data_IF_557957574495
#
_entry.id   IF_557957574495
#
_cell.length_a   1.000
_cell.length_b   1.000
_cell.length_c   1.000
_cell.angle_alpha   90.00
_cell.angle_beta   90.00
_cell.angle_gamma   90.00
#
_symmetry.space_group_name_H-M   'P 1'
#
loop_
_entity.id
_entity.type
_entity.pdbx_description
1 polymer ?
#
# COMPACT_ATOMS: atom_id res chain seq x y z
N UNK A 1 1.62 10.27 -15.11
CA UNK A 1 2.40 9.78 -16.41
C UNK A 1 2.66 8.51 -16.68
N UNK A 2 2.17 7.27 -16.11
CA UNK A 2 2.24 6.13 -16.39
C UNK A 2 0.91 5.77 -17.59
N UNK A 3 -0.22 6.20 -16.81
CA UNK A 3 -1.41 5.68 -17.56
C UNK A 3 -1.41 6.34 -18.80
N UNK A 4 -0.95 7.40 -19.97
CA UNK A 4 -0.46 7.79 -20.81
C UNK A 4 -0.13 6.47 -22.00
N UNK A 5 0.79 5.85 -21.56
CA UNK A 5 1.64 5.05 -21.92
C UNK A 5 1.24 3.58 -22.17
N UNK A 6 -0.64 3.72 -21.57
CA UNK A 6 -1.57 2.46 -22.02
C UNK A 6 -1.94 2.80 -23.06
N UNK A 7 -2.40 3.98 -23.94
CA UNK A 7 -2.39 4.01 -25.49
C UNK A 7 -1.73 3.72 -26.51
N UNK A 8 -2.28 2.15 -26.98
CA UNK A 8 -1.39 1.53 -28.27
C UNK A 8 -0.41 0.44 -27.68
N UNK A 9 -0.74 -0.24 -26.51
CA UNK A 9 0.01 -1.11 -26.58
C UNK A 9 -0.81 -2.91 -26.84
N UNK A 10 -0.36 -3.59 -27.57
CA UNK A 10 -1.39 -4.71 -27.33
C UNK A 10 -1.29 -6.06 -25.91
N UNK A 11 -0.68 -5.73 -25.55
CA UNK A 11 0.29 -6.20 -23.89
C UNK A 11 -0.39 -5.45 -22.81
N UNK A 12 -1.46 -6.18 -21.73
CA UNK A 12 -1.31 -5.42 -20.49
C UNK A 12 -0.59 -4.85 -20.08
N UNK A 13 -0.72 -3.37 -19.42
CA UNK A 13 0.51 -2.60 -18.81
C UNK A 13 -0.16 -2.14 -17.56
N UNK A 14 0.22 -2.46 -16.37
CA UNK A 14 -0.20 -1.95 -14.87
C UNK A 14 0.90 -1.33 -14.25
N UNK A 15 0.59 -0.54 -13.24
CA UNK A 15 1.30 0.48 -12.17
C UNK A 15 1.49 -0.76 -11.04
N UNK A 16 2.86 -0.27 -10.61
CA UNK A 16 2.85 -1.62 -8.72
C UNK A 16 1.71 -1.05 -8.29
N UNK A 17 1.21 0.08 -8.30
CA UNK A 17 -0.18 0.69 -6.84
C UNK A 17 -1.76 -0.07 -7.98
N UNK A 18 -1.38 -0.99 -8.92
CA UNK A 18 -3.04 -1.21 -9.36
C UNK A 18 -3.37 -2.46 -8.45
N UNK A 19 -2.31 -2.97 -7.98
CA UNK A 19 -2.93 -4.30 -7.38
C UNK A 19 -3.37 -4.18 -5.75
N UNK A 20 -2.64 -3.11 -5.29
CA UNK A 20 -3.13 -2.23 -3.50
C UNK A 20 -4.21 -1.33 -3.79
N UNK A 21 -4.17 -0.56 -4.89
CA UNK A 21 -5.77 0.20 -5.50
C UNK A 21 -7.00 -0.61 -5.54
N UNK A 22 -6.50 -1.77 -6.12
CA UNK A 22 -8.00 -2.81 -6.13
C UNK A 22 -7.95 -3.34 -4.94
N UNK A 23 -6.91 -4.04 -4.49
CA UNK A 23 -7.05 -4.50 -2.75
C UNK A 23 -7.87 -3.62 -1.87
N UNK A 24 -7.61 -2.20 -2.03
CA UNK A 24 -8.23 -1.57 -1.20
C UNK A 24 -9.58 -1.46 -1.59
N UNK A 25 -10.45 -1.72 -2.17
CA UNK A 25 -12.23 -2.16 -2.33
C UNK A 25 -12.35 -3.12 -1.81
N UNK A 26 -11.46 -4.16 -1.81
CA UNK A 26 -12.10 -5.65 -1.22
C UNK A 26 -11.83 -6.03 0.04
N UNK A 27 -11.12 -4.97 0.91
CA UNK A 27 -10.95 -5.21 2.57
C UNK A 27 -12.27 -4.56 2.86
N UNK A 28 -13.16 -4.01 2.36
CA UNK A 28 -14.50 -3.68 3.32
C UNK A 28 -14.49 -2.63 4.74
N UNK A 29 -13.56 -2.07 4.74
CA UNK A 29 -12.83 -1.28 6.39
C UNK A 29 -12.59 0.19 5.77
N UNK A 30 -12.43 0.87 6.74
CA UNK A 30 -11.02 2.21 7.62
C UNK A 30 -9.87 1.59 6.89
N UNK A 31 -9.21 2.62 6.09
CA UNK A 31 -7.95 2.48 5.37
C UNK A 31 -6.98 3.09 6.50
N UNK A 32 -5.69 2.88 6.86
CA UNK A 32 -5.03 3.45 7.33
C UNK A 32 -3.45 3.23 5.66
N UNK A 33 -2.91 4.17 5.26
CA UNK A 33 -1.98 4.67 4.36
C UNK A 33 -0.85 4.62 4.59
N UNK A 34 0.39 3.83 4.86
CA UNK A 34 1.24 4.29 5.44
C UNK A 34 2.83 4.11 4.59
N UNK A 35 3.66 4.93 4.68
CA UNK A 35 4.90 5.00 4.08
C UNK A 35 5.89 5.27 4.93
N UNK A 36 7.26 5.25 4.67
CA UNK A 36 8.24 5.78 4.91
C UNK A 36 8.85 7.23 4.67
N UNK A 37 8.81 7.20 3.07
CA UNK A 37 8.97 8.20 2.77
C UNK A 37 7.67 9.19 2.63
N UNK A 38 7.80 10.53 2.94
CA UNK A 38 7.04 11.65 3.29
C UNK A 38 5.69 11.89 2.18
N UNK A 39 5.77 11.81 0.54
CA UNK A 39 4.92 11.71 -0.02
C UNK A 39 4.16 10.69 -0.41
N UNK A 40 4.28 9.29 -0.24
CA UNK A 40 4.02 8.00 -0.81
C UNK A 40 2.69 7.85 -0.29
N UNK A 41 2.74 8.23 1.30
CA UNK A 41 1.18 7.64 1.55
C UNK A 41 0.63 8.63 1.01
N UNK A 42 0.43 10.13 0.98
CA UNK A 42 -0.31 11.18 0.31
C UNK A 42 -0.88 10.51 -1.44
N UNK A 43 0.41 10.14 -2.55
CA UNK A 43 0.45 10.26 -3.52
C UNK A 43 -0.81 8.75 -3.60
N UNK A 44 -0.66 7.79 -2.83
CA UNK A 44 -1.46 6.61 -2.85
C UNK A 44 -2.68 6.93 -2.50
N UNK A 45 -3.18 7.10 -1.59
CA UNK A 45 -4.09 8.13 -0.86
C UNK A 45 -5.05 8.64 -2.03
N UNK A 46 -4.49 9.35 -2.94
CA UNK A 46 -4.72 10.29 -3.36
C UNK A 46 -5.27 9.20 -4.94
N UNK A 47 -4.90 8.63 -4.87
CA UNK A 47 -4.87 7.42 -5.91
C UNK A 47 -5.96 7.03 -6.01
N UNK A 48 -6.19 5.73 -4.54
CA UNK A 48 -7.53 5.38 -4.18
C UNK A 48 -8.35 6.62 -3.98
N UNK A 49 -8.89 7.93 -3.43
CA UNK A 49 -9.87 8.54 -3.52
C UNK A 49 -10.20 9.17 -4.65
N UNK A 50 -9.39 9.29 -5.69
CA UNK A 50 -9.77 9.19 -7.23
C UNK A 50 -10.16 8.02 -8.10
N UNK A 51 -10.25 6.87 -8.15
CA UNK A 51 -10.51 5.77 -7.71
C UNK A 51 -11.79 5.40 -7.41
N UNK A 52 -12.05 5.71 -6.36
CA UNK A 52 -13.29 5.31 -5.46
C UNK A 52 -14.61 6.71 -5.90
N UNK A 53 -13.98 7.82 -6.16
CA UNK A 53 -14.86 8.71 -6.66
C UNK A 53 -15.34 8.03 -7.95
N UNK A 54 -14.51 7.22 -8.90
CA UNK A 54 -14.86 7.15 -10.25
C UNK A 54 -15.95 5.68 -9.91
N UNK A 55 -15.59 5.15 -9.06
CA UNK A 55 -16.69 4.12 -8.39
C UNK A 55 -17.96 4.66 -7.97
N UNK A 56 -17.80 5.40 -7.76
CA UNK A 56 -19.24 6.05 -6.76
C UNK A 56 -18.80 5.68 -5.41
N UNK A 57 -17.89 4.63 -5.08
CA UNK A 57 -17.35 3.77 -4.00
C UNK A 57 -16.43 4.49 -2.58
N UNK A 58 -17.59 5.25 -1.87
CA UNK A 58 -16.70 6.49 -0.88
C UNK A 58 -15.66 5.26 -0.12
N UNK A 59 -14.86 6.04 0.20
CA UNK A 59 -13.48 5.14 1.43
C UNK A 59 -13.27 5.93 2.14
N UNK A 60 -13.23 5.45 3.61
CA UNK A 60 -12.70 6.13 4.76
C UNK A 60 -11.10 5.59 4.54
N UNK A 61 -10.46 6.96 4.45
CA UNK A 61 -9.02 7.01 4.32
C UNK A 61 -8.11 8.04 5.33
N UNK A 62 -7.34 7.45 5.87
CA UNK A 62 -6.29 7.92 6.82
C UNK A 62 -4.83 7.82 5.98
N UNK A 63 -3.68 8.61 6.25
CA UNK A 63 -2.81 8.17 5.93
C UNK A 63 -1.57 8.49 6.90
N UNK A 64 -0.15 8.40 7.05
CA UNK A 64 0.84 9.02 8.02
C UNK A 64 2.49 8.56 6.82
N UNK A 65 3.34 9.24 7.09
CA UNK A 65 4.31 8.75 6.94
C UNK A 65 5.36 8.26 8.68
N UNK A 66 6.46 7.45 8.77
CA UNK A 66 7.21 6.99 9.85
C UNK A 66 7.91 7.83 9.86
N UNK A 67 8.08 8.96 10.96
CA UNK A 67 9.16 9.87 10.69
C UNK A 67 10.84 8.39 11.44
N UNK A 68 11.73 8.81 10.55
CA UNK A 68 12.90 8.66 11.06
C UNK A 68 13.49 6.95 10.45
N UNK A 69 12.18 6.18 9.81
CA UNK A 69 12.15 4.86 9.50
C UNK A 69 13.28 4.82 8.27
N UNK A 70 12.45 5.55 7.00
CA UNK A 70 13.21 6.25 5.92
C UNK A 70 14.68 6.11 6.02
N UNK A 71 14.90 6.82 6.61
CA UNK A 71 16.77 7.56 7.26
C UNK A 71 17.47 6.37 7.48
N UNK A 72 16.45 5.31 8.96
CA UNK A 72 17.55 4.26 9.22
C UNK A 72 17.55 3.40 8.16
N UNK A 73 16.91 3.40 7.24
CA UNK A 73 17.36 2.41 6.35
C UNK A 73 18.46 2.53 5.41
N UNK A 74 18.38 4.00 4.67
CA UNK A 74 19.29 4.81 4.44
C UNK A 74 20.57 4.83 4.78
N UNK A 75 21.05 4.84 6.13
CA UNK A 75 22.17 5.10 7.19
C UNK A 75 22.26 3.33 7.54
N UNK A 76 21.73 2.16 7.01
CA UNK A 76 22.34 1.21 6.83
C UNK A 76 21.74 -0.03 8.01
N UNK A 77 20.77 0.42 8.87
CA UNK A 77 19.84 0.02 10.23
C UNK A 77 18.64 -0.07 9.43
N UNK A 78 18.66 -1.31 8.79
CA UNK A 78 16.92 -2.00 8.67
C UNK A 78 16.32 -2.51 10.02
N UNK A 79 17.18 -3.04 10.42
CA UNK A 79 16.52 -3.28 11.81
C UNK A 79 15.51 -2.32 12.78
N UNK A 80 16.11 -0.89 13.01
CA UNK A 80 15.44 0.10 13.69
C UNK A 80 14.30 0.85 12.45
N UNK A 81 14.46 0.65 10.95
CA UNK A 81 13.39 0.96 10.15
C UNK A 81 12.63 0.07 10.48
N UNK A 82 12.23 -1.44 10.42
CA UNK A 82 11.51 -2.25 10.91
C UNK A 82 10.52 -2.03 12.27
N UNK A 83 11.39 -1.67 13.68
CA UNK A 83 10.99 -1.41 14.48
C UNK A 83 10.06 0.04 14.52
N UNK A 84 10.37 1.07 13.44
CA UNK A 84 9.82 1.80 13.74
C UNK A 84 8.40 1.85 13.09
N UNK A 85 8.29 0.83 12.15
CA UNK A 85 7.09 0.77 11.11
C UNK A 85 6.06 -0.65 11.58
N UNK A 86 7.03 -1.40 12.65
CA UNK A 86 5.55 -1.83 13.55
C UNK A 86 5.45 -1.39 14.86
N UNK A 87 6.28 -0.34 15.20
CA UNK A 87 5.83 0.45 15.97
C UNK A 87 4.49 1.29 16.08
N UNK A 88 4.58 1.71 14.59
CA UNK A 88 3.39 2.97 13.53
C UNK A 88 2.01 1.73 13.48
N UNK A 89 2.54 0.63 13.30
CA UNK A 89 1.48 -0.77 12.87
C UNK A 89 0.03 -0.74 13.82
N UNK A 90 1.25 -0.68 15.00
CA UNK A 90 0.37 -1.24 16.78
C UNK A 90 0.03 -0.04 16.84
N UNK A 91 0.24 1.25 16.39
CA UNK A 91 -1.30 2.53 16.67
C UNK A 91 -1.85 3.03 16.21
N UNK A 92 -2.21 2.29 15.24
CA UNK A 92 -3.42 2.18 14.03
C UNK A 92 -4.19 1.30 14.39
N UNK A 93 -5.72 1.92 14.61
CA UNK A 93 -6.99 1.43 15.69
C UNK A 93 -7.26 -0.58 14.96
N UNK A 94 -7.41 -1.00 15.73
CA UNK A 94 -7.54 -2.53 15.39
C UNK A 94 -8.64 -2.72 14.03
N UNK A 95 -9.76 -2.16 13.78
CA UNK A 95 -10.39 -2.12 13.06
C UNK A 95 -10.33 -1.77 11.58
N UNK A 96 -8.67 -0.93 11.72
CA UNK A 96 -8.57 -0.07 10.12
C UNK A 96 -7.44 -1.24 9.36
N UNK A 97 -7.67 -1.35 8.38
CA UNK A 97 -6.79 -2.18 7.37
C UNK A 97 -5.77 -1.21 6.93
N UNK A 98 -4.15 -1.70 7.11
CA UNK A 98 -3.33 -0.86 6.85
C UNK A 98 -2.51 -1.21 5.17
N UNK A 99 -2.54 -0.14 4.57
CA UNK A 99 -2.12 -0.30 3.46
C UNK A 99 -0.47 0.42 3.31
N UNK A 100 0.55 -0.10 2.81
CA UNK A 100 1.75 -0.11 2.58
C UNK A 100 1.95 0.73 1.21
N UNK A 101 2.58 2.36 1.22
CA UNK A 101 2.89 2.49 -0.01
C UNK A 101 4.10 2.79 -0.58
N UNK A 102 4.92 1.89 -0.13
CA UNK A 102 6.18 1.53 -0.28
C UNK A 102 6.85 0.38 -0.21
N UNK A 103 7.73 -0.16 -1.16
CA UNK A 103 8.06 -1.94 -1.66
C UNK A 103 8.76 -1.89 -0.87
N UNK A 104 9.84 -1.39 -0.06
CA UNK A 104 11.02 -1.46 1.19
C UNK A 104 10.27 -2.03 2.15
N UNK A 105 8.83 -1.62 2.44
CA UNK A 105 8.36 -2.36 3.74
C UNK A 105 7.61 -3.88 3.37
N UNK A 106 7.71 -4.19 2.09
CA UNK A 106 7.59 -5.88 2.07
C UNK A 106 7.69 -6.58 3.25
N UNK A 107 8.93 -6.56 3.41
CA UNK A 107 9.88 -7.17 4.55
C UNK A 107 8.80 -7.60 6.01
N UNK A 108 8.70 -6.55 6.17
CA UNK A 108 7.80 -6.22 7.51
C UNK A 108 6.41 -6.69 7.80
N UNK A 109 5.78 -6.91 6.34
CA UNK A 109 4.29 -7.27 6.69
C UNK A 109 4.29 -8.41 7.45
N UNK A 110 5.03 -10.23 7.48
CA UNK A 110 4.91 -10.78 8.49
C UNK A 110 4.41 -10.36 9.74
N UNK A 111 5.52 -9.62 10.75
CA UNK A 111 5.22 -9.03 11.61
C UNK A 111 4.68 -7.93 12.14
N UNK A 112 3.95 -7.27 10.78
CA UNK A 112 2.42 -6.44 10.85
C UNK A 112 1.30 -6.96 11.19
N UNK A 113 1.24 -8.71 10.01
CA UNK A 113 0.21 -8.75 10.58
C UNK A 113 -0.10 -9.88 11.44
N UNK A 114 1.24 -10.04 12.70
CA UNK A 114 1.38 -10.56 13.96
C UNK A 114 0.86 -9.58 14.87
N UNK A 115 1.43 -8.36 14.26
CA UNK A 115 0.93 -7.34 15.03
C UNK A 115 -0.41 -6.78 15.36
N UNK A 116 -1.05 -6.71 14.06
CA UNK A 116 -2.25 -6.10 13.76
C UNK A 116 -3.25 -7.01 14.00
N UNK A 117 -4.50 -6.60 14.10
CA UNK A 117 -5.62 -7.91 13.58
C UNK A 117 -6.37 -7.59 12.11
N UNK A 118 -6.42 -6.17 11.67
CA UNK A 118 -7.20 -6.27 10.64
C UNK A 118 -6.12 -6.17 9.66
N UNK A 119 -6.38 -6.44 8.24
CA UNK A 119 -5.12 -6.63 7.17
C UNK A 119 -4.12 -5.67 6.63
N UNK A 120 -2.85 -6.15 7.02
CA UNK A 120 -1.57 -5.45 6.49
C UNK A 120 -1.67 -6.05 5.44
N UNK A 121 -1.15 -4.62 3.97
CA UNK A 121 -0.89 -5.32 2.58
C UNK A 121 0.38 -4.31 1.97
N UNK A 122 0.80 -4.60 1.09
CA UNK A 122 1.86 -4.66 0.94
C UNK A 122 1.96 -4.67 -0.86
N UNK A 123 2.31 -3.61 -1.34
CA UNK A 123 2.68 -2.86 -2.83
C UNK A 123 3.15 -4.14 -3.98
N UNK A 124 3.74 -4.69 -3.35
CA UNK A 124 4.72 -5.43 -4.01
C UNK A 124 4.01 -6.76 -4.17
N UNK A 125 3.08 -7.85 -3.15
CA UNK A 125 2.47 -8.95 -3.55
C UNK A 125 1.29 -8.41 -3.51
N UNK A 126 0.54 -7.72 -3.93
CA UNK A 126 -0.92 -7.05 -4.26
C UNK A 126 -0.54 -6.77 -5.34
N UNK A 127 0.57 -6.45 -6.27
CA UNK A 127 0.71 -6.11 -7.85
C UNK A 127 1.17 -7.35 -8.24
N UNK A 128 1.87 -8.76 -7.85
CA UNK A 128 1.76 -9.78 -8.33
C UNK A 128 0.68 -10.69 -8.11
N UNK A 129 -0.29 -10.47 -7.43
CA UNK A 129 -1.42 -11.14 -7.74
C UNK A 129 -2.55 -10.49 -8.62
N UNK A 130 -2.33 -9.20 -8.62
CA UNK A 130 -3.20 -8.53 -9.54
C UNK A 130 -2.84 -8.83 -11.27
N UNK A 131 -1.35 -8.94 -11.45
CA UNK A 131 -0.91 -9.61 -12.33
C UNK A 131 -1.38 -10.88 -13.04
N UNK A 132 -1.35 -12.07 -11.60
CA UNK A 132 -1.62 -13.04 -12.27
C UNK A 132 -3.12 -13.16 -12.28
N UNK A 133 -3.96 -12.67 -11.78
CA UNK A 133 -5.25 -12.17 -12.34
C UNK A 133 -5.97 -12.43 -13.79
N UNK A 134 -5.10 -10.81 -14.04
CA UNK A 134 -5.21 -10.64 -15.50
C UNK A 134 -4.53 -11.46 -16.49
N UNK A 135 -3.75 -12.44 -16.32
CA UNK A 135 -2.92 -13.62 -17.03
C UNK A 135 -3.65 -14.54 -17.10
N UNK A 136 -4.36 -15.14 -16.13
CA UNK A 136 -5.49 -16.03 -15.56
C UNK A 136 -6.43 -16.44 -16.13
N UNK A 137 -7.23 -15.37 -16.44
CA UNK A 137 -8.39 -14.73 -16.44
C UNK A 137 -9.28 -15.24 -15.64
N UNK A 138 -8.87 -15.71 -14.14
CA UNK A 138 -9.50 -15.40 -12.86
C UNK A 138 -8.89 -14.44 -11.72
#
# INVERSE_FOLDING_TARGET
MTKRAREGMDIPVMTSFDGIVERAFSLDRPLHVMSTAPDSSVLLSAEIEAEAARRSHPLSIAHSAVDGALDALVGGDPARHDELVLEAVRAIDDGTAILFAQFSMERILPGSAAAHPAPVVGPASEGVLRLRELLTGR
#
